data_IF_028420966415
#
_entry.id   IF_028420966415
#
_cell.length_a   1.000
_cell.length_b   1.000
_cell.length_c   1.000
_cell.angle_alpha   90.00
_cell.angle_beta   90.00
_cell.angle_gamma   90.00
#
_symmetry.space_group_name_H-M   'P 1'
#
loop_
_entity.id
_entity.type
_entity.pdbx_description
1 polymer ?
#
# COMPACT_ATOMS: atom_id res chain seq x y z
N UNK A 1 5.84 -1.55 61.43
CA UNK A 1 6.55 -1.30 59.87
C UNK A 1 6.36 -2.49 58.83
N UNK A 2 5.69 -2.03 57.72
CA UNK A 2 4.68 -3.35 57.32
C UNK A 2 5.44 -3.30 55.46
N UNK A 3 6.95 -4.32 55.38
CA UNK A 3 7.50 -3.95 54.47
C UNK A 3 6.79 -4.93 53.25
N UNK A 4 5.52 -3.67 52.23
CA UNK A 4 5.02 -4.01 51.28
C UNK A 4 6.16 -4.75 50.29
N UNK A 5 6.44 -5.95 50.31
CA UNK A 5 7.06 -6.48 48.71
C UNK A 5 6.07 -6.31 47.74
N UNK A 6 6.03 -5.54 46.73
CA UNK A 6 5.55 -4.89 45.41
C UNK A 6 6.74 -5.96 44.72
N UNK A 7 5.95 -7.39 43.90
CA UNK A 7 6.10 -8.02 43.43
C UNK A 7 6.37 -7.56 42.21
N UNK A 8 7.42 -7.22 41.15
CA UNK A 8 7.62 -6.92 39.68
C UNK A 8 7.33 -8.14 39.36
N UNK A 9 5.96 -8.59 39.32
CA UNK A 9 6.18 -9.30 38.25
C UNK A 9 6.51 -9.04 36.79
N UNK A 10 7.50 -9.30 36.11
CA UNK A 10 8.05 -9.61 35.18
C UNK A 10 7.06 -10.38 34.63
N UNK A 11 6.21 -9.89 34.08
CA UNK A 11 5.42 -11.23 32.94
C UNK A 11 5.90 -11.10 31.58
N UNK A 12 6.11 -12.03 31.30
CA UNK A 12 6.90 -12.30 29.81
C UNK A 12 5.93 -11.54 29.14
N UNK A 13 6.35 -10.48 28.05
CA UNK A 13 4.86 -9.89 27.46
C UNK A 13 4.80 -11.01 26.51
N UNK A 14 3.54 -11.85 26.90
CA UNK A 14 3.08 -12.69 25.44
C UNK A 14 2.24 -12.18 24.78
N UNK A 15 2.92 -11.69 23.87
CA UNK A 15 2.35 -10.64 22.42
C UNK A 15 1.48 -11.82 22.15
N UNK A 16 0.20 -11.06 22.05
CA UNK A 16 -0.87 -11.79 21.75
C UNK A 16 -0.73 -12.39 20.11
N UNK A 17 -1.32 -13.72 19.99
CA UNK A 17 -1.38 -14.14 18.46
C UNK A 17 -1.03 -13.21 17.39
N UNK A 18 -0.19 -13.31 16.51
CA UNK A 18 -0.18 -12.47 15.30
C UNK A 18 -0.28 -10.88 15.62
N UNK A 19 -0.17 -9.84 16.32
CA UNK A 19 -0.48 -8.70 16.04
C UNK A 19 0.33 -8.07 14.98
N UNK A 20 1.13 -8.48 14.05
CA UNK A 20 2.03 -8.01 13.34
C UNK A 20 1.55 -8.37 12.26
N UNK A 21 0.56 -9.36 11.78
CA UNK A 21 -0.24 -10.02 10.87
C UNK A 21 -1.73 -8.70 10.49
N UNK A 22 -2.23 -9.00 11.89
CA UNK A 22 -3.24 -7.66 11.78
C UNK A 22 -3.13 -6.02 11.86
N UNK A 23 -1.43 -5.77 12.32
CA UNK A 23 -0.97 -4.47 12.18
C UNK A 23 -0.85 -4.06 10.36
N UNK A 24 -0.42 -5.28 9.86
CA UNK A 24 0.10 -5.47 8.51
C UNK A 24 -1.26 -5.32 7.35
N UNK A 25 -2.27 -6.25 7.92
CA UNK A 25 -3.31 -5.77 7.31
C UNK A 25 -4.18 -4.55 7.06
N UNK A 26 -4.56 -3.73 8.34
CA UNK A 26 -4.70 -2.66 8.48
C UNK A 26 -4.12 -1.61 7.85
N UNK A 27 -3.03 -1.24 7.79
CA UNK A 27 -1.63 -0.59 7.31
C UNK A 27 -2.41 -0.77 6.12
N UNK A 28 -2.62 -1.79 4.84
CA UNK A 28 -2.63 -1.92 3.57
C UNK A 28 -3.97 -1.12 3.50
N UNK A 29 -5.54 -1.61 4.43
CA UNK A 29 -6.25 -1.02 4.28
C UNK A 29 -6.33 0.62 4.33
N UNK A 30 -5.80 1.34 5.16
CA UNK A 30 -5.49 2.73 5.36
C UNK A 30 -4.77 2.93 3.97
N UNK A 31 -3.83 2.63 3.82
CA UNK A 31 -2.94 2.58 2.46
C UNK A 31 -3.79 2.73 1.55
N UNK A 32 -5.00 1.85 1.05
CA UNK A 32 -5.86 1.63 0.31
C UNK A 32 -6.85 2.83 -0.02
N UNK A 33 -7.41 2.83 1.48
CA UNK A 33 -8.92 3.37 1.53
C UNK A 33 -8.19 5.72 1.20
N UNK A 34 -6.55 5.81 1.27
CA UNK A 34 -5.81 7.13 1.02
C UNK A 34 -5.55 6.97 -0.73
N UNK A 35 -5.44 5.44 -1.23
CA UNK A 35 -5.30 5.96 -2.74
C UNK A 35 -6.46 6.04 -3.31
N UNK A 36 -7.61 5.47 -3.10
CA UNK A 36 -9.33 5.73 -3.02
C UNK A 36 -10.01 7.12 -3.15
N UNK A 37 -8.97 8.04 -2.09
CA UNK A 37 -8.93 8.82 -1.72
C UNK A 37 -8.60 10.27 -3.03
N UNK A 38 -7.11 10.07 -2.78
CA UNK A 38 -6.26 10.44 -4.16
C UNK A 38 -7.00 10.27 -5.45
N UNK A 39 -7.28 9.42 -5.82
CA UNK A 39 -8.10 8.94 -6.90
C UNK A 39 -9.50 9.74 -7.45
N UNK A 40 -10.48 9.80 -6.58
CA UNK A 40 -11.38 10.89 -6.59
C UNK A 40 -11.18 11.93 -6.47
N UNK A 41 -10.32 12.34 -5.76
CA UNK A 41 -9.78 13.67 -6.14
C UNK A 41 -9.37 14.40 -7.05
N UNK A 42 -8.67 13.31 -7.73
CA UNK A 42 -8.09 13.46 -9.18
C UNK A 42 -9.06 13.49 -10.02
N UNK A 43 -9.87 12.86 -9.77
CA UNK A 43 -11.21 12.26 -11.01
C UNK A 43 -11.95 13.62 -11.17
N UNK A 44 -12.27 14.14 -9.92
CA UNK A 44 -13.08 15.47 -9.95
C UNK A 44 -12.34 16.90 -10.55
N UNK A 45 -10.50 16.59 -10.90
CA UNK A 45 -9.67 17.35 -11.37
C UNK A 45 -9.57 17.20 -13.26
N UNK A 46 -9.90 15.77 -13.22
CA UNK A 46 -9.63 15.71 -14.76
C UNK A 46 -10.60 15.78 -15.47
N UNK A 47 -11.97 15.81 -15.06
CA UNK A 47 -13.24 16.46 -15.66
C UNK A 47 -13.20 17.55 -16.01
N UNK A 48 -12.43 18.59 -15.66
CA UNK A 48 -12.38 19.93 -15.97
C UNK A 48 -10.88 20.45 -16.98
N UNK A 49 -10.51 19.49 -17.11
CA UNK A 49 -9.23 19.46 -17.98
C UNK A 49 -8.99 18.48 -19.12
N UNK A 50 -9.32 18.93 -20.50
CA UNK A 50 -8.44 18.67 -21.54
C UNK A 50 -8.57 16.95 -22.10
N UNK A 51 -8.10 16.53 -23.25
CA UNK A 51 -7.76 15.08 -23.42
C UNK A 51 -6.58 14.76 -23.46
N UNK A 52 -7.21 13.21 -22.38
CA UNK A 52 -5.30 12.98 -21.86
C UNK A 52 -4.31 13.16 -22.68
N UNK A 53 -3.17 12.78 -22.25
CA UNK A 53 -1.94 12.54 -22.99
C UNK A 53 -2.33 10.97 -24.00
N UNK A 54 -3.03 10.06 -23.03
CA UNK A 54 -3.54 8.55 -23.96
C UNK A 54 -4.53 8.82 -24.65
N UNK A 55 -4.98 9.91 -25.46
CA UNK A 55 -6.18 9.63 -26.64
C UNK A 55 -5.58 9.00 -27.58
N UNK A 56 -6.58 7.94 -28.11
CA UNK A 56 -5.83 7.05 -28.90
C UNK A 56 -4.88 6.10 -28.12
N UNK A 57 -5.15 5.21 -27.27
CA UNK A 57 -3.98 4.71 -26.70
C UNK A 57 -5.02 3.47 -26.15
N UNK A 58 -6.19 3.34 -26.05
CA UNK A 58 -7.39 2.69 -26.01
C UNK A 58 -6.85 1.40 -25.14
N UNK A 59 -6.08 0.70 -25.85
CA UNK A 59 -5.79 -0.32 -25.36
C UNK A 59 -4.84 -0.10 -24.12
N UNK A 60 -3.87 0.05 -24.37
CA UNK A 60 -3.00 1.06 -22.99
C UNK A 60 -4.01 1.25 -21.56
N UNK A 61 -5.16 1.72 -21.74
CA UNK A 61 -6.14 1.96 -21.12
C UNK A 61 -6.52 1.21 -20.05
N UNK A 62 -7.02 0.08 -21.13
CA UNK A 62 -7.80 -1.12 -20.58
C UNK A 62 -7.21 -2.13 -20.04
N UNK A 63 -5.92 -2.37 -20.48
CA UNK A 63 -4.71 -2.84 -19.83
C UNK A 63 -4.33 -2.57 -18.33
N UNK A 64 -4.43 -1.39 -18.60
CA UNK A 64 -4.24 -0.23 -17.13
C UNK A 64 -5.03 -0.61 -16.02
N UNK A 65 -6.50 -0.58 -16.51
CA UNK A 65 -7.60 -1.38 -15.98
C UNK A 65 -7.61 -2.57 -15.04
N UNK A 66 -7.27 -2.80 -16.23
CA UNK A 66 -7.27 -4.91 -16.12
C UNK A 66 -6.22 -4.77 -14.15
N UNK A 67 -5.38 -4.65 -15.08
CA UNK A 67 -4.28 -4.86 -13.62
C UNK A 67 -4.86 -4.20 -12.36
N UNK A 68 -5.34 -2.77 -12.83
CA UNK A 68 -5.44 -2.12 -11.36
C UNK A 68 -6.67 -3.53 -10.50
N UNK A 69 -7.56 -3.94 -11.15
CA UNK A 69 -8.69 -4.75 -10.81
C UNK A 69 -8.09 -6.12 -10.65
N UNK A 70 -6.86 -6.81 -11.33
CA UNK A 70 -6.09 -8.41 -10.68
C UNK A 70 -5.46 -7.54 -9.65
N UNK A 71 -4.86 -6.32 -9.27
CA UNK A 71 -3.89 -6.29 -7.99
C UNK A 71 -5.53 -6.05 -6.94
N UNK A 72 -6.64 -5.70 -7.22
CA UNK A 72 -7.34 -5.72 -5.84
C UNK A 72 -8.08 -6.69 -5.52
N UNK A 73 -7.77 -7.88 -6.90
CA UNK A 73 -8.46 -9.23 -6.35
C UNK A 73 -7.23 -10.11 -5.50
N UNK A 74 -5.96 -9.47 -6.13
CA UNK A 74 -4.87 -10.06 -5.48
C UNK A 74 -4.94 -9.48 -3.74
N UNK A 75 -4.57 -8.44 -3.52
CA UNK A 75 -4.85 -7.77 -2.28
C UNK A 75 -5.89 -8.83 -1.72
N UNK A 76 -7.45 -8.46 -1.61
CA UNK A 76 -8.69 -9.04 -1.23
C UNK A 76 -8.17 -10.21 -0.41
N UNK A 77 -8.12 -11.38 -1.75
CA UNK A 77 -7.36 -12.20 -1.64
C UNK A 77 -6.64 -12.95 -0.34
N UNK A 78 -5.31 -11.72 -0.36
CA UNK A 78 -3.98 -12.15 0.89
C UNK A 78 -4.80 -11.54 2.21
N UNK A 79 -5.41 -10.67 1.83
CA UNK A 79 -6.00 -10.16 3.24
C UNK A 79 -7.12 -11.22 3.89
N UNK A 80 -7.54 -11.58 3.46
CA UNK A 80 -8.78 -12.90 3.63
C UNK A 80 -7.72 -13.66 3.79
N UNK A 81 -6.77 -14.35 3.51
CA UNK A 81 -6.24 -15.42 3.49
C UNK A 81 -4.89 -15.36 5.12
N UNK A 82 -4.54 -14.10 4.80
CA UNK A 82 -4.01 -13.19 5.99
C UNK A 82 -5.32 -13.41 7.80
N UNK A 83 -6.35 -12.86 7.54
CA UNK A 83 -7.41 -13.52 8.28
C UNK A 83 -7.65 -14.35 9.08
N UNK A 84 -7.76 -15.49 8.22
CA UNK A 84 -8.19 -16.80 8.14
C UNK A 84 -7.18 -17.20 8.84
N UNK A 85 -6.05 -17.27 8.56
CA UNK A 85 -4.79 -17.96 9.51
C UNK A 85 -3.45 -17.46 10.21
N UNK A 86 -4.32 -16.06 10.34
CA UNK A 86 -3.37 -15.49 11.52
C UNK A 86 -4.02 -16.01 13.10
N UNK A 87 -5.10 -16.68 13.57
CA UNK A 87 -5.20 -17.36 14.86
C UNK A 87 -4.59 -18.98 14.84
N UNK A 88 -3.94 -19.49 14.04
CA UNK A 88 -3.29 -20.22 13.90
C UNK A 88 -1.75 -20.59 13.02
N UNK A 89 -1.57 -18.89 13.19
CA UNK A 89 0.07 -18.67 13.31
C UNK A 89 1.19 -18.64 14.04
N UNK A 90 2.11 -19.28 14.06
CA UNK A 90 3.13 -19.52 15.30
C UNK A 90 3.07 -17.61 15.86
N UNK A 91 3.14 -17.45 17.17
CA UNK A 91 3.86 -16.13 17.48
C UNK A 91 5.12 -15.71 17.05
N UNK A 92 5.93 -14.40 16.70
CA UNK A 92 6.87 -14.24 16.31
C UNK A 92 7.72 -14.26 18.22
N UNK A 93 8.86 -14.95 18.35
CA UNK A 93 9.73 -15.01 19.15
C UNK A 93 10.84 -14.14 19.17
N UNK A 94 11.71 -13.67 20.27
CA UNK A 94 12.88 -13.68 20.63
C UNK A 94 13.28 -12.27 19.70
N UNK A 95 14.78 -12.19 19.28
CA UNK A 95 14.80 -11.44 18.43
C UNK A 95 14.18 -11.08 17.19
N UNK A 96 13.63 -11.35 16.41
CA UNK A 96 12.46 -11.10 15.71
C UNK A 96 11.44 -10.59 15.99
N UNK A 97 10.78 -10.50 17.29
CA UNK A 97 9.62 -10.07 17.64
C UNK A 97 10.06 -8.41 17.99
N UNK A 98 11.16 -8.83 18.64
CA UNK A 98 11.49 -6.93 18.81
C UNK A 98 11.96 -6.17 17.86
N UNK A 99 12.47 -6.67 16.75
CA UNK A 99 12.74 -5.91 15.62
C UNK A 99 10.92 -5.70 15.02
N UNK A 100 10.22 -6.56 15.16
CA UNK A 100 9.01 -6.19 14.37
C UNK A 100 8.30 -4.75 15.63
N UNK A 101 8.85 -5.19 16.58
CA UNK A 101 7.68 -4.20 17.10
C UNK A 101 8.04 -2.79 17.50
N UNK A 102 9.54 -3.02 17.10
CA UNK A 102 10.26 -1.47 16.67
C UNK A 102 9.96 -1.06 15.36
N UNK A 103 9.60 -1.91 14.33
CA UNK A 103 8.83 -1.28 13.11
C UNK A 103 7.87 -1.09 13.07
N UNK A 104 7.05 -1.71 14.01
CA UNK A 104 5.83 -1.00 13.88
C UNK A 104 5.41 0.29 14.87
N UNK A 105 6.23 0.48 16.01
CA UNK A 105 6.15 1.94 16.35
C UNK A 105 6.72 2.80 15.34
N UNK A 106 7.51 2.69 14.40
CA UNK A 106 8.10 3.81 13.82
C UNK A 106 7.33 3.71 12.92
N UNK A 107 6.17 2.73 12.43
CA UNK A 107 5.06 2.89 11.64
C UNK A 107 4.16 3.49 11.54
N UNK A 108 3.93 3.36 12.76
CA UNK A 108 2.85 4.31 13.96
C UNK A 108 2.99 5.80 14.62
N UNK A 109 4.15 6.15 14.49
CA UNK A 109 4.62 7.24 15.05
C UNK A 109 4.61 8.24 13.04
N UNK A 110 4.63 7.28 12.17
CA UNK A 110 5.12 8.01 10.67
C UNK A 110 3.87 8.65 10.30
N UNK A 111 3.16 7.61 10.23
CA UNK A 111 1.28 8.14 9.84
C UNK A 111 1.34 9.35 10.60
N UNK A 112 1.31 9.87 11.80
CA UNK A 112 0.46 10.64 12.32
C UNK A 112 1.60 12.28 11.96
N UNK A 113 2.77 12.58 12.06
CA UNK A 113 3.29 13.37 11.57
C UNK A 113 4.55 14.33 10.91
N UNK A 114 4.24 13.98 9.43
CA UNK A 114 5.04 14.41 8.63
C UNK A 114 4.19 14.92 7.70
N UNK A 115 2.87 15.22 7.49
CA UNK A 115 1.70 15.32 6.48
C UNK A 115 2.24 17.20 6.93
N UNK A 116 2.30 17.49 7.67
CA UNK A 116 1.99 19.21 8.04
C UNK A 116 3.77 19.71 7.90
N UNK A 117 4.53 19.03 7.93
CA UNK A 117 5.91 19.94 8.07
C UNK A 117 6.87 20.36 6.77
N UNK A 118 6.01 19.60 5.35
CA UNK A 118 6.48 19.99 4.01
C UNK A 118 5.48 20.87 3.21
N UNK A 119 4.75 21.81 3.93
CA UNK A 119 3.76 22.89 3.06
C UNK A 119 4.72 23.82 2.93
N UNK A 120 5.83 23.60 1.83
CA UNK A 120 6.68 25.00 1.61
C UNK A 120 7.16 25.02 0.44
N UNK A 121 6.61 24.14 -0.94
CA UNK A 121 7.35 24.95 -1.73
C UNK A 121 6.31 24.97 -3.25
N UNK A 122 6.48 26.41 -3.85
CA UNK A 122 5.43 27.27 -4.39
C UNK A 122 4.74 26.12 -5.62
N UNK A 123 3.40 25.95 -5.92
CA UNK A 123 2.77 25.33 -6.70
C UNK A 123 1.72 26.74 -7.41
N UNK A 124 1.74 26.92 -8.78
CA UNK A 124 1.32 27.87 -8.91
C UNK A 124 -0.75 27.69 -8.73
N UNK A 125 -0.81 26.36 -9.09
CA UNK A 125 -2.09 25.58 -9.10
C UNK A 125 -2.14 25.04 -7.45
N UNK A 126 -3.02 25.86 -6.44
CA UNK A 126 -3.10 24.99 -5.02
C UNK A 126 -3.87 23.24 -5.16
N UNK A 127 -4.86 23.10 -6.61
CA UNK A 127 -5.35 22.19 -6.49
C UNK A 127 -4.33 20.59 -6.74
N UNK A 128 -3.82 21.15 -7.77
CA UNK A 128 -2.79 20.81 -8.13
C UNK A 128 -1.56 20.03 -7.41
N UNK A 129 -1.25 21.12 -6.30
CA UNK A 129 -0.30 20.80 -4.80
C UNK A 129 -1.04 19.55 -3.96
N UNK A 130 -1.97 20.27 -3.62
CA UNK A 130 -3.13 19.18 -2.64
C UNK A 130 -3.08 17.64 -3.24
N UNK A 131 -3.55 17.62 -4.66
CA UNK A 131 -3.79 16.15 -5.47
C UNK A 131 -1.98 15.77 -4.94
N UNK A 132 -1.26 16.49 -5.49
CA UNK A 132 0.40 15.70 -5.75
C UNK A 132 0.47 15.44 -4.03
N UNK A 133 0.48 16.29 -2.61
CA UNK A 133 0.18 15.73 -1.53
C UNK A 133 -0.18 14.66 -1.01
N UNK A 134 -1.38 14.76 -1.51
CA UNK A 134 -2.30 13.10 -1.31
C UNK A 134 -1.71 12.05 -1.99
N UNK A 135 -1.13 12.13 -3.25
CA UNK A 135 -0.38 10.79 -4.20
C UNK A 135 1.07 10.60 -3.15
N UNK A 136 1.94 11.86 -2.83
CA UNK A 136 2.67 11.22 -1.80
C UNK A 136 2.41 10.84 -0.27
N UNK A 137 1.10 11.09 0.28
CA UNK A 137 0.88 10.49 1.35
C UNK A 137 0.89 8.83 1.16
N UNK A 138 -0.34 8.47 0.20
CA UNK A 138 -0.85 7.53 -0.37
C UNK A 138 0.40 6.68 -0.32
N UNK A 139 1.51 6.92 -1.17
CA UNK A 139 2.64 6.30 -1.49
C UNK A 139 3.59 5.88 -0.41
N UNK A 140 3.69 6.73 0.65
CA UNK A 140 4.21 6.71 2.22
C UNK A 140 3.37 5.96 2.92
N UNK A 141 2.51 5.83 3.27
CA UNK A 141 1.31 5.01 3.87
C UNK A 141 1.57 3.44 2.69
N UNK A 142 1.69 3.05 2.06
CA UNK A 142 1.77 1.90 1.16
C UNK A 142 3.16 1.66 1.49
N UNK A 143 4.50 2.56 1.32
CA UNK A 143 5.65 2.29 2.11
C UNK A 143 5.93 1.53 3.28
N UNK A 144 5.10 2.36 4.39
CA UNK A 144 5.38 1.70 5.94
C UNK A 144 4.73 0.51 5.62
N UNK A 145 3.59 0.19 5.33
CA UNK A 145 2.72 -1.23 5.01
C UNK A 145 4.11 -2.52 4.47
N UNK A 146 4.66 -1.89 3.85
CA UNK A 146 6.24 -2.80 3.14
C UNK A 146 7.07 -3.15 4.20
N UNK A 147 7.04 -2.26 5.14
CA UNK A 147 8.65 -2.84 5.90
C UNK A 147 7.18 -3.65 6.87
N UNK A 148 6.19 -3.96 6.93
CA UNK A 148 5.76 -5.16 8.01
C UNK A 148 5.72 -6.44 7.78
N UNK A 149 5.49 -6.51 5.65
CA UNK A 149 5.07 -7.42 5.62
C UNK A 149 6.69 -8.44 6.13
N UNK A 150 7.74 -8.14 6.91
CA UNK A 150 8.64 -8.67 7.18
C UNK A 150 7.99 -9.78 8.06
N UNK A 151 7.17 -8.37 9.35
CA UNK A 151 6.89 -9.32 10.12
C UNK A 151 5.22 -10.04 10.29
N UNK A 152 5.01 -9.94 9.23
CA UNK A 152 3.61 -11.50 8.94
C UNK A 152 4.23 -12.09 8.04
N UNK A 153 4.92 -13.58 8.60
CA UNK A 153 5.31 -14.44 7.88
C UNK A 153 3.76 -15.03 6.70
N UNK A 154 2.78 -14.65 7.09
CA UNK A 154 1.45 -15.20 6.51
C UNK A 154 1.49 -14.51 4.97
N UNK A 155 2.18 -13.16 4.75
CA UNK A 155 2.05 -12.44 3.87
C UNK A 155 2.55 -13.29 2.49
N UNK A 156 3.79 -14.08 2.45
CA UNK A 156 4.99 -14.73 2.34
C UNK A 156 3.98 -16.03 1.39
N UNK A 157 2.78 -17.04 2.27
CA UNK A 157 2.57 -18.05 2.47
C UNK A 157 1.33 -17.33 1.60
N UNK A 158 0.25 -16.56 1.83
CA UNK A 158 -0.69 -16.26 1.24
C UNK A 158 -0.35 -15.68 -0.62
N UNK A 159 0.63 -14.76 -0.57
CA UNK A 159 1.47 -14.25 -1.76
C UNK A 159 1.61 -15.93 -2.61
N UNK A 160 1.88 -16.94 -2.45
CA UNK A 160 2.12 -17.89 -3.02
C UNK A 160 0.69 -18.55 -4.15
N UNK A 161 0.01 -18.38 -3.14
CA UNK A 161 -1.86 -18.58 -3.45
C UNK A 161 -2.64 -17.94 -4.22
N UNK A 162 -1.81 -16.76 -4.28
CA UNK A 162 -2.14 -15.93 -5.46
C UNK A 162 -2.50 -16.24 -7.27
N UNK A 163 -3.83 -16.72 -7.21
CA UNK A 163 -3.64 -17.15 -8.99
C UNK A 163 -3.64 -16.25 -9.74
N UNK A 164 -3.69 -14.71 -9.14
CA UNK A 164 -3.45 -13.38 -10.09
C UNK A 164 -2.09 -13.05 -10.97
N UNK A 165 -1.10 -14.27 -9.93
CA UNK A 165 -0.25 -13.10 -10.32
C UNK A 165 0.40 -13.80 -11.76
N UNK A 166 0.11 -14.36 -12.38
CA UNK A 166 0.67 -15.34 -13.32
C UNK A 166 -0.37 -13.82 -14.64
N UNK A 167 -1.37 -13.94 -14.25
CA UNK A 167 -2.10 -12.99 -15.43
C UNK A 167 -1.64 -11.36 -14.81
N UNK A 168 -1.33 -10.75 -13.92
CA UNK A 168 -0.88 -9.85 -13.46
C UNK A 168 0.73 -9.06 -14.31
N UNK A 169 1.09 -10.60 -14.40
CA UNK A 169 2.86 -10.62 -14.85
C UNK A 169 2.81 -10.50 -16.50
N UNK A 170 1.92 -11.14 -17.19
CA UNK A 170 1.24 -10.96 -18.28
C UNK A 170 1.01 -9.42 -19.19
N UNK A 171 -0.16 -9.38 -18.28
CA UNK A 171 -0.94 -7.97 -18.49
C UNK A 171 0.30 -6.80 -18.71
N UNK A 172 0.83 -6.89 -17.23
CA UNK A 172 1.84 -5.92 -17.13
C UNK A 172 3.25 -5.80 -18.48
N UNK A 173 3.44 -7.14 -19.05
CA UNK A 173 4.09 -7.29 -20.45
C UNK A 173 3.58 -6.72 -21.31
N UNK A 174 2.17 -6.88 -21.68
CA UNK A 174 1.34 -6.26 -22.68
C UNK A 174 0.96 -4.51 -22.45
N UNK A 175 0.93 -3.77 -21.30
CA UNK A 175 0.73 -2.71 -21.13
C UNK A 175 2.45 -1.80 -21.55
N UNK A 176 3.21 -2.92 -21.18
CA UNK A 176 4.95 -2.11 -21.65
C UNK A 176 4.44 -2.14 -23.49
N UNK A 177 4.07 -3.10 -23.76
CA UNK A 177 4.35 -3.24 -25.63
C UNK A 177 3.18 -2.10 -25.64
N UNK A 178 2.09 -2.12 -25.47
CA UNK A 178 0.58 -1.17 -26.35
C UNK A 178 1.12 0.51 -25.44
N UNK A 179 1.95 0.62 -24.55
CA UNK A 179 2.45 1.69 -24.28
C UNK A 179 3.42 2.51 -25.57
N UNK A 180 4.18 1.33 -25.48
CA UNK A 180 4.79 1.79 -26.66
C UNK A 180 4.24 1.70 -27.99
N UNK A 181 3.54 1.29 -28.51
CA UNK A 181 3.14 1.07 -29.76
C UNK A 181 2.20 2.45 -29.82
N UNK A 182 1.95 2.86 -28.34
CA UNK A 182 0.89 4.26 -28.66
C UNK A 182 1.96 5.28 -28.78
N UNK A 183 2.70 5.23 -28.09
CA UNK A 183 3.61 6.72 -28.02
C UNK A 183 4.45 6.81 -29.28
N UNK A 184 4.71 5.88 -30.04
CA UNK A 184 5.10 5.63 -32.10
C UNK A 184 4.13 6.01 -32.78
N UNK A 185 2.93 5.60 -32.14
CA UNK A 185 2.01 5.83 -33.32
C UNK A 185 1.73 7.77 -32.93
N UNK A 186 1.55 8.28 -31.96
CA UNK A 186 1.12 9.40 -31.24
C UNK A 186 2.89 10.60 -32.07
N UNK A 187 3.79 10.36 -32.18
CA UNK A 187 4.63 10.94 -32.82
C UNK A 187 4.87 10.70 -34.12
N UNK A 188 4.27 9.75 -34.80
CA UNK A 188 4.15 9.96 -36.33
C UNK A 188 3.18 11.21 -36.77
N UNK A 189 1.94 11.58 -35.62
CA UNK A 189 0.92 12.05 -36.28
C UNK A 189 1.34 13.89 -36.28
N UNK A 190 2.69 13.89 -35.29
CA UNK A 190 3.43 15.25 -35.15
C UNK A 190 3.99 15.86 -36.49
N UNK A 191 4.09 14.82 -37.37
CA UNK A 191 4.78 15.22 -38.48
C UNK A 191 4.11 15.30 -39.66
#
# INVERSE_FOLDING_TARGET
MRHLLVLFFSLPFILAENEFCQQYVECEEKAHAKAIECLTNSNALAEAKAPSKWQGCDEAKALHDEIHDLNEKSRDAKDVCIKEKVSSSDALTGKKAERCAAIAQRVSKRSGNEAAKRKARRSKDPKKAAQKLCWREAKRLQTNCQKLVKCCPLVRQCAKQDENKAALTEKKKLLRESTKQCRAKSAKVTK
#
